data_IF_893069268315
#
_entry.id   IF_893069268315
#
_cell.length_a   1.000
_cell.length_b   1.000
_cell.length_c   1.000
_cell.angle_alpha   90.00
_cell.angle_beta   90.00
_cell.angle_gamma   90.00
#
_symmetry.space_group_name_H-M   'P 1'
#
loop_
_entity.id
_entity.type
_entity.pdbx_description
1 polymer ?
#
# COMPACT_ATOMS: atom_id res chain seq x y z
N UNK A 1 -6.41 -6.60 0.68
CA UNK A 1 -7.41 -5.48 0.87
C UNK A 1 -6.68 -4.28 0.45
N UNK A 2 -6.96 -3.49 -0.26
CA UNK A 2 -6.41 -2.44 -0.41
C UNK A 2 -6.90 -0.80 0.70
N UNK A 3 -6.05 -0.31 0.92
CA UNK A 3 -6.29 0.46 2.10
C UNK A 3 -7.10 1.62 2.01
N UNK A 4 -8.04 1.87 0.55
CA UNK A 4 -9.74 2.06 0.45
C UNK A 4 -10.48 1.31 1.26
N UNK A 5 -10.47 0.33 1.23
CA UNK A 5 -11.25 -0.41 1.24
C UNK A 5 -11.49 -0.65 2.89
N UNK A 6 -9.97 -0.61 3.86
CA UNK A 6 -9.80 -0.86 5.08
C UNK A 6 -10.13 0.55 5.75
N UNK A 7 -9.90 1.20 5.34
CA UNK A 7 -10.39 3.20 5.58
C UNK A 7 -11.75 2.47 5.41
N UNK A 8 -12.47 2.43 4.81
CA UNK A 8 -14.27 2.48 4.23
C UNK A 8 -14.58 1.66 5.63
N UNK A 9 -14.28 0.36 6.04
CA UNK A 9 -14.67 -0.52 6.92
C UNK A 9 -14.16 0.23 8.47
N UNK A 10 -13.16 0.95 8.50
CA UNK A 10 -13.43 1.59 9.71
C UNK A 10 -13.63 2.94 9.84
N UNK A 11 -14.14 3.89 8.74
CA UNK A 11 -15.76 4.96 8.82
C UNK A 11 -16.81 4.32 9.22
N UNK A 12 -16.84 2.67 8.64
CA UNK A 12 -18.71 2.51 9.35
C UNK A 12 -18.72 2.00 10.48
N UNK A 13 -17.86 1.68 10.86
CA UNK A 13 -17.08 1.21 12.36
C UNK A 13 -18.04 2.26 12.98
N UNK A 14 -17.24 3.29 13.34
CA UNK A 14 -17.67 4.48 13.55
C UNK A 14 -18.63 5.49 13.28
N UNK A 15 -19.96 4.95 12.36
CA UNK A 15 -21.20 4.74 12.05
C UNK A 15 -21.43 5.59 11.04
N UNK A 16 -20.57 5.98 10.05
CA UNK A 16 -20.75 6.60 8.71
C UNK A 16 -21.16 5.32 7.99
N UNK A 17 -21.86 6.18 7.23
CA UNK A 17 -22.78 5.33 5.89
C UNK A 17 -21.61 5.12 4.89
N UNK A 18 -21.07 4.47 4.60
CA UNK A 18 -19.53 4.11 3.71
C UNK A 18 -20.34 3.39 2.42
N UNK A 19 -19.86 3.63 1.30
CA UNK A 19 -20.51 3.10 0.17
C UNK A 19 -18.83 2.32 -0.79
N UNK A 20 -18.91 1.25 -1.58
CA UNK A 20 -17.75 1.31 -2.22
C UNK A 20 -18.38 1.04 -3.50
N UNK A 21 -18.11 2.11 -4.72
CA UNK A 21 -18.38 1.68 -6.17
C UNK A 21 -17.41 1.28 -6.46
N UNK A 22 -17.76 0.45 -7.77
CA UNK A 22 -16.47 -0.25 -8.80
C UNK A 22 -17.50 -0.04 -10.33
N UNK A 23 -16.58 0.91 -10.46
CA UNK A 23 -17.27 1.24 -12.09
C UNK A 23 -16.54 0.38 -13.17
N UNK A 24 -18.15 -0.20 -13.77
CA UNK A 24 -18.22 -1.71 -14.64
C UNK A 24 -17.55 -1.15 -16.15
N UNK A 25 -17.09 -0.02 -16.47
CA UNK A 25 -17.22 0.91 -17.65
C UNK A 25 -15.40 1.73 -17.18
N UNK A 26 -14.15 1.55 -16.13
CA UNK A 26 -13.49 2.28 -15.88
C UNK A 26 -13.07 3.50 -16.72
N UNK A 27 -12.89 2.86 -18.04
CA UNK A 27 -12.27 4.12 -19.05
C UNK A 27 -13.38 4.60 -20.11
N UNK A 28 -14.84 4.49 -19.55
CA UNK A 28 -16.17 5.01 -20.24
C UNK A 28 -15.48 6.82 -20.54
N UNK A 29 -15.32 7.30 -18.98
CA UNK A 29 -15.51 8.82 -19.69
C UNK A 29 -13.90 9.46 -20.24
N UNK A 30 -12.78 8.66 -19.68
CA UNK A 30 -11.14 9.02 -20.66
C UNK A 30 -11.92 8.40 -21.99
N UNK A 31 -12.70 7.94 -22.78
CA UNK A 31 -12.49 7.34 -23.82
C UNK A 31 -13.05 9.05 -24.82
N UNK A 32 -14.56 9.16 -23.72
CA UNK A 32 -15.32 9.96 -24.42
C UNK A 32 -14.47 11.71 -24.32
N UNK A 33 -13.86 11.99 -23.65
CA UNK A 33 -13.05 13.01 -23.53
C UNK A 33 -11.57 12.68 -24.55
N UNK A 34 -11.22 12.04 -24.87
CA UNK A 34 -10.31 11.23 -25.86
C UNK A 34 -10.11 10.48 -26.77
N UNK A 35 -10.82 10.58 -27.50
CA UNK A 35 -11.15 9.84 -28.53
C UNK A 35 -10.45 9.29 -29.50
N UNK A 36 -8.84 10.48 -30.28
CA UNK A 36 -7.80 9.81 -30.73
C UNK A 36 -6.95 8.80 -30.18
N UNK A 37 -7.42 9.19 -29.09
CA UNK A 37 -5.82 8.07 -28.20
C UNK A 37 -5.68 6.92 -27.74
N UNK A 38 -5.02 5.94 -29.01
CA UNK A 38 -5.08 4.49 -29.40
C UNK A 38 -5.06 3.63 -28.20
N UNK A 39 -4.43 3.95 -27.64
CA UNK A 39 -3.97 3.15 -25.62
C UNK A 39 -4.88 2.99 -24.52
N UNK A 40 -6.19 4.04 -24.88
CA UNK A 40 -7.21 4.09 -24.00
C UNK A 40 -8.50 2.82 -25.22
N UNK A 41 -8.49 3.14 -26.51
CA UNK A 41 -9.83 2.37 -27.37
C UNK A 41 -9.11 0.73 -27.28
N UNK A 42 -7.68 0.11 -26.79
CA UNK A 42 -7.79 -1.15 -26.61
C UNK A 42 -7.50 -1.41 -25.51
N UNK A 43 -8.23 -0.77 -24.26
CA UNK A 43 -8.62 -1.35 -22.85
C UNK A 43 -9.86 -1.94 -22.77
N UNK A 44 -9.88 -3.19 -23.15
CA UNK A 44 -11.32 -4.06 -22.84
C UNK A 44 -12.29 -3.38 -21.95
N UNK A 45 -13.88 -3.91 -21.99
CA UNK A 45 -14.54 -3.99 -21.25
C UNK A 45 -14.24 -4.61 -20.59
N UNK A 46 -14.27 -4.70 -19.38
CA UNK A 46 -14.69 -6.25 -18.17
C UNK A 46 -15.54 -7.72 -18.86
N UNK A 47 -14.89 -8.65 -19.51
CA UNK A 47 -15.62 -9.88 -19.26
C UNK A 47 -17.30 -9.70 -19.33
N UNK A 48 -18.06 -10.19 -20.64
CA UNK A 48 -19.58 -10.00 -20.87
C UNK A 48 -20.01 -10.65 -19.31
N UNK A 49 -19.56 -11.64 -19.40
CA UNK A 49 -20.44 -12.14 -17.70
C UNK A 49 -20.32 -11.25 -17.02
N UNK A 50 -19.35 -10.52 -16.33
CA UNK A 50 -19.56 -9.79 -15.22
C UNK A 50 -20.36 -8.46 -15.05
N UNK A 51 -20.68 -8.04 -16.93
CA UNK A 51 -21.41 -7.22 -17.47
C UNK A 51 -23.02 -7.36 -16.78
N UNK A 52 -23.54 -8.32 -17.43
CA UNK A 52 -24.80 -8.82 -16.89
C UNK A 52 -25.18 -8.67 -15.37
N UNK A 53 -24.60 -9.21 -14.54
CA UNK A 53 -24.81 -9.66 -13.26
C UNK A 53 -24.74 -8.16 -12.30
N UNK A 54 -24.21 -7.39 -13.01
CA UNK A 54 -24.11 -5.67 -12.62
C UNK A 54 -24.90 -5.10 -12.79
N UNK A 55 -25.95 -5.11 -13.47
CA UNK A 55 -26.80 -4.06 -14.00
C UNK A 55 -28.21 -4.15 -12.71
N UNK A 56 -27.98 -4.68 -11.95
CA UNK A 56 -29.17 -4.76 -10.65
C UNK A 56 -28.46 -4.22 -9.69
N UNK A 57 -29.45 -3.67 -8.95
CA UNK A 57 -29.02 -3.08 -7.47
C UNK A 57 -29.50 -4.50 -6.61
N UNK A 58 -28.25 -5.68 -6.44
CA UNK A 58 -28.34 -6.67 -5.30
C UNK A 58 -27.28 -6.12 -4.62
N UNK A 59 -28.01 -7.10 -3.17
CA UNK A 59 -27.29 -6.73 -2.07
C UNK A 59 -25.92 -7.90 -1.95
N UNK A 60 -24.67 -7.38 -1.94
CA UNK A 60 -23.58 -8.26 -2.15
C UNK A 60 -23.51 -9.38 -0.98
N UNK A 61 -24.27 -9.65 -0.28
CA UNK A 61 -24.25 -10.81 0.92
C UNK A 61 -24.49 -12.20 0.16
N UNK A 62 -24.78 -12.31 -1.44
CA UNK A 62 -24.97 -13.28 -2.19
C UNK A 62 -24.27 -13.55 -3.62
N UNK A 63 -23.74 -12.53 -3.97
CA UNK A 63 -22.62 -12.13 -5.26
C UNK A 63 -21.04 -12.35 -5.09
N UNK A 64 -20.74 -11.67 -3.75
CA UNK A 64 -19.11 -11.41 -3.28
C UNK A 64 -18.77 -13.29 -3.67
N UNK A 65 -19.32 -14.76 -3.19
CA UNK A 65 -18.63 -15.95 -3.45
C UNK A 65 -18.76 -16.39 -5.57
N UNK A 66 -19.54 -15.66 -6.27
CA UNK A 66 -19.54 -15.89 -7.64
C UNK A 66 -18.92 -15.18 -8.10
N UNK A 67 -18.56 -13.74 -7.42
CA UNK A 67 -17.74 -12.67 -8.18
C UNK A 67 -16.07 -13.31 -8.10
N UNK A 68 -16.16 -13.52 -6.51
CA UNK A 68 -14.65 -14.69 -6.35
C UNK A 68 -13.92 -15.28 -7.23
N UNK A 69 -14.90 -16.21 -7.41
CA UNK A 69 -14.80 -17.47 -8.36
C UNK A 69 -14.46 -16.98 -9.32
N UNK A 70 -15.18 -16.10 -10.25
CA UNK A 70 -14.76 -15.07 -11.42
C UNK A 70 -13.81 -14.65 -11.72
N UNK A 71 -13.01 -13.96 -10.57
CA UNK A 71 -12.09 -12.55 -11.12
C UNK A 71 -10.83 -13.13 -10.25
N UNK A 72 -10.76 -14.63 -9.46
CA UNK A 72 -9.52 -15.04 -9.32
C UNK A 72 -9.17 -14.16 -7.59
N UNK A 73 -10.10 -13.58 -7.10
CA UNK A 73 -9.41 -12.70 -6.13
C UNK A 73 -9.91 -13.12 -4.67
N UNK A 74 -9.30 -14.24 -4.04
CA UNK A 74 -9.40 -13.96 -3.10
C UNK A 74 -9.24 -12.72 -1.62
N UNK A 75 -10.27 -12.07 -1.76
CA UNK A 75 -10.79 -11.59 -0.69
C UNK A 75 -11.63 -12.25 0.23
N UNK A 76 -10.66 -12.18 1.70
CA UNK A 76 -11.05 -13.36 2.93
C UNK A 76 -11.66 -11.98 3.88
N UNK A 77 -12.25 -10.76 3.50
CA UNK A 77 -12.31 -9.42 4.19
C UNK A 77 -13.76 -9.90 4.59
N UNK A 78 -14.58 -9.37 5.67
CA UNK A 78 -15.78 -8.99 6.11
C UNK A 78 -16.29 -7.36 5.81
N UNK A 79 -17.24 -7.57 4.78
CA UNK A 79 -17.63 -6.32 3.98
C UNK A 79 -19.01 -5.94 4.69
N UNK A 80 -19.44 -6.92 5.84
CA UNK A 80 -20.84 -6.77 6.56
C UNK A 80 -21.11 -4.98 6.61
N UNK A 81 -20.73 -4.47 6.90
CA UNK A 81 -20.64 -2.87 7.49
C UNK A 81 -20.65 -1.93 5.96
N UNK A 82 -20.64 -2.62 5.01
CA UNK A 82 -20.32 -1.64 3.74
C UNK A 82 -21.22 -1.87 2.97
N UNK A 83 -21.85 -1.20 2.57
CA UNK A 83 -22.31 -1.41 1.10
C UNK A 83 -21.77 -1.08 0.02
N UNK A 84 -21.48 -2.20 -1.04
CA UNK A 84 -21.24 -2.17 -2.45
C UNK A 84 -21.93 -2.85 -3.77
N UNK A 85 -21.25 -1.46 -4.39
CA UNK A 85 -22.00 -1.61 -5.95
C UNK A 85 -21.13 -1.57 -7.32
N UNK A 86 -22.19 -2.08 -7.84
CA UNK A 86 -21.28 -2.06 -9.38
C UNK A 86 -22.54 -1.50 -10.25
N UNK A 87 -21.45 -0.45 -11.19
CA UNK A 87 -22.45 0.30 -12.13
C UNK A 87 -21.70 1.13 -12.99
N UNK A 88 -22.12 1.33 -13.98
CA UNK A 88 -21.61 2.07 -15.17
C UNK A 88 -21.86 3.84 -14.89
N UNK A 89 -22.56 4.26 -14.14
CA UNK A 89 -22.73 5.60 -13.72
C UNK A 89 -22.92 6.00 -12.03
N UNK A 90 -21.90 6.58 -11.32
CA UNK A 90 -21.82 6.82 -10.03
C UNK A 90 -23.20 7.82 -9.51
N UNK A 91 -24.18 8.42 -10.77
CA UNK A 91 -25.55 8.93 -10.56
C UNK A 91 -26.57 8.11 -10.32
N UNK A 92 -26.26 6.74 -10.69
CA UNK A 92 -27.38 5.68 -10.37
C UNK A 92 -27.60 5.20 -9.23
N UNK A 93 -27.74 5.77 -8.16
CA UNK A 93 -28.55 5.64 -6.77
C UNK A 93 -27.69 5.92 -5.42
N UNK A 94 -26.21 5.94 -5.90
CA UNK A 94 -25.91 7.02 -4.77
C UNK A 94 -25.80 8.73 -4.35
N UNK A 95 -26.79 9.17 -3.85
CA UNK A 95 -26.61 10.49 -3.31
C UNK A 95 -26.43 10.61 -1.93
N UNK A 96 -24.72 10.57 -2.27
CA UNK A 96 -23.74 10.88 -0.86
C UNK A 96 -23.56 12.21 -0.59
N UNK A 97 -23.20 12.56 -0.30
CA UNK A 97 -22.32 13.63 0.79
C UNK A 97 -21.20 14.55 0.10
N UNK A 98 -20.39 13.01 -0.25
CA UNK A 98 -19.07 13.06 -0.68
C UNK A 98 -18.54 12.29 -1.63
N UNK A 99 -17.98 11.98 -2.61
CA UNK A 99 -18.04 11.06 -3.50
C UNK A 99 -15.56 11.09 -3.47
N UNK A 100 -15.19 10.34 -3.24
CA UNK A 100 -14.19 9.61 -3.33
C UNK A 100 -13.51 8.93 -4.60
N UNK A 101 -12.71 9.68 -5.41
CA UNK A 101 -11.47 8.39 -6.21
C UNK A 101 -10.51 8.01 -5.62
N UNK A 102 -10.31 6.58 -5.83
CA UNK A 102 -8.73 6.20 -5.29
C UNK A 102 -7.63 6.10 -6.28
N UNK A 103 -7.94 6.46 -7.50
CA UNK A 103 -7.07 6.25 -8.32
C UNK A 103 -7.70 7.27 -9.63
N UNK A 104 -6.43 7.77 -10.75
CA UNK A 104 -6.88 8.77 -12.15
C UNK A 104 -8.09 8.27 -12.49
N UNK A 105 -8.76 7.17 -12.78
CA UNK A 105 -9.36 6.74 -13.87
C UNK A 105 -11.17 6.57 -12.91
N UNK A 106 -10.73 6.60 -11.85
CA UNK A 106 -11.83 6.90 -11.20
C UNK A 106 -12.46 8.41 -10.75
N UNK A 107 -10.88 8.94 -10.85
CA UNK A 107 -11.50 10.63 -10.81
C UNK A 107 -11.95 10.98 -11.78
N UNK A 108 -11.87 10.44 -13.16
CA UNK A 108 -13.00 11.35 -14.18
C UNK A 108 -14.42 10.89 -13.91
N UNK A 109 -14.21 9.68 -13.84
CA UNK A 109 -16.24 9.56 -12.90
C UNK A 109 -16.81 10.34 -11.50
N UNK A 110 -15.48 11.18 -10.68
CA UNK A 110 -16.06 11.64 -9.72
C UNK A 110 -16.17 13.19 -9.98
N UNK A 111 -15.62 13.27 -10.99
CA UNK A 111 -15.37 14.75 -11.57
C UNK A 111 -16.48 15.15 -12.47
N UNK A 112 -17.11 14.14 -13.48
CA UNK A 112 -18.15 14.40 -14.38
C UNK A 112 -19.31 13.71 -14.02
N UNK A 113 -19.40 12.65 -13.04
CA UNK A 113 -20.94 12.02 -12.74
C UNK A 113 -21.56 12.85 -11.74
N UNK A 114 -20.67 13.58 -10.69
CA UNK A 114 -21.33 14.20 -9.17
C UNK A 114 -21.20 15.72 -9.20
N UNK A 115 -22.15 16.44 -8.08
CA UNK A 115 -22.01 17.81 -8.42
C UNK A 115 -20.92 18.50 -7.65
N UNK A 116 -20.54 19.36 -8.31
CA UNK A 116 -19.21 20.27 -8.01
C UNK A 116 -19.11 20.19 -6.15
N UNK A 117 -17.88 19.76 -6.15
CA UNK A 117 -17.57 20.53 -4.54
C UNK A 117 -17.61 19.46 -3.64
N UNK A 118 -18.62 18.10 -4.09
CA UNK A 118 -18.74 16.97 -3.60
C UNK A 118 -17.46 15.78 -3.94
N UNK A 119 -16.58 16.21 -4.90
CA UNK A 119 -15.67 15.07 -5.35
C UNK A 119 -14.41 15.32 -4.04
N UNK A 120 -13.58 13.75 -4.35
CA UNK A 120 -12.13 14.05 -3.93
C UNK A 120 -11.30 12.98 -4.63
N UNK A 121 -9.95 13.18 -4.66
CA UNK A 121 -9.28 12.36 -5.27
C UNK A 121 -8.71 11.63 -4.31
N UNK A 122 -8.20 10.53 -3.77
CA UNK A 122 -7.22 10.22 -2.65
C UNK A 122 -6.19 9.58 -3.54
N UNK A 123 -4.99 10.00 -3.58
CA UNK A 123 -3.89 9.29 -4.34
C UNK A 123 -2.49 8.70 -3.77
N UNK A 124 -2.06 7.69 -3.63
CA UNK A 124 -1.45 6.44 -2.70
C UNK A 124 -0.43 6.70 -3.45
N UNK A 125 0.22 7.23 -4.30
CA UNK A 125 1.61 7.91 -4.88
C UNK A 125 1.06 8.88 -6.27
N UNK A 126 2.60 9.16 -7.22
CA UNK A 126 2.23 9.84 -7.83
C UNK A 126 1.93 9.24 -9.54
N UNK A 127 1.03 9.07 -9.22
CA UNK A 127 -0.19 8.08 -10.42
C UNK A 127 0.66 8.89 -12.03
N UNK A 128 0.84 10.28 -11.87
CA UNK A 128 1.52 10.96 -13.26
C UNK A 128 2.87 10.41 -13.67
N UNK A 129 3.58 10.15 -12.59
CA UNK A 129 5.10 9.20 -12.74
C UNK A 129 5.20 7.86 -13.92
N UNK A 130 5.84 8.25 -15.13
CA UNK A 130 6.08 7.08 -16.22
C UNK A 130 6.25 6.07 -15.67
N UNK A 131 7.03 5.82 -14.19
CA UNK A 131 7.86 4.69 -13.89
C UNK A 131 6.64 3.49 -13.40
N UNK A 132 5.08 4.35 -13.10
CA UNK A 132 4.18 3.75 -12.57
C UNK A 132 3.14 3.05 -13.58
N UNK A 133 2.76 4.15 -14.20
CA UNK A 133 1.86 3.97 -15.68
C UNK A 133 2.55 4.19 -17.36
N UNK A 134 4.05 4.17 -17.37
CA UNK A 134 4.38 4.58 -18.87
C UNK A 134 3.61 5.39 -19.57
N UNK A 135 2.98 4.90 -20.64
CA UNK A 135 2.36 5.70 -21.64
C UNK A 135 0.83 5.84 -21.09
N UNK A 136 0.60 5.59 -19.95
CA UNK A 136 -0.78 6.08 -19.47
C UNK A 136 -0.41 7.44 -18.47
N UNK A 137 0.64 7.67 -18.16
CA UNK A 137 1.12 8.73 -17.25
C UNK A 137 0.68 10.22 -17.66
N UNK A 138 0.30 10.36 -18.52
CA UNK A 138 -0.28 11.72 -19.26
C UNK A 138 -2.11 11.35 -18.89
N UNK A 139 -2.76 10.45 -19.11
CA UNK A 139 -4.10 10.56 -18.62
C UNK A 139 -3.95 10.94 -16.66
N UNK A 140 -3.32 10.53 -16.04
CA UNK A 140 -2.94 10.45 -14.70
C UNK A 140 -2.78 12.16 -14.47
N UNK A 141 -1.45 12.48 -15.29
CA UNK A 141 -1.76 13.93 -15.46
C UNK A 141 -2.73 14.93 -15.66
N UNK A 142 -4.41 14.50 -16.52
CA UNK A 142 -5.19 15.02 -16.70
C UNK A 142 -5.87 14.99 -15.58
N UNK A 143 -5.86 13.64 -14.63
CA UNK A 143 -7.15 13.29 -13.66
C UNK A 143 -6.26 14.38 -12.55
N UNK A 144 -5.24 14.61 -12.20
CA UNK A 144 -4.64 15.69 -10.88
C UNK A 144 -5.16 17.48 -11.46
N UNK A 145 -5.40 17.54 -12.64
CA UNK A 145 -6.30 19.08 -13.20
C UNK A 145 -7.82 18.83 -13.24
N UNK A 146 -8.54 17.98 -12.42
CA UNK A 146 -9.63 18.29 -12.50
C UNK A 146 -10.04 18.64 -11.00
N UNK A 147 -11.62 19.49 -11.27
CA UNK A 147 -11.87 20.03 -9.91
C UNK A 147 -12.66 19.09 -8.98
N UNK A 148 -11.16 18.36 -8.67
CA UNK A 148 -11.57 17.58 -7.31
C UNK A 148 -10.60 17.69 -6.36
N UNK A 149 -11.21 17.79 -4.67
CA UNK A 149 -10.17 18.07 -3.49
C UNK A 149 -9.13 17.06 -3.57
N UNK A 150 -8.06 17.20 -3.56
CA UNK A 150 -6.88 15.97 -3.44
C UNK A 150 -6.57 15.74 -2.35
N UNK A 151 -6.44 14.62 -1.92
CA UNK A 151 -5.94 13.81 -0.66
C UNK A 151 -4.98 13.07 -0.81
N UNK A 152 -3.91 13.49 0.08
CA UNK A 152 -2.61 12.15 -0.17
C UNK A 152 -1.74 11.58 0.92
N UNK A 153 -1.22 10.74 0.66
CA UNK A 153 -0.42 10.10 2.05
C UNK A 153 0.87 10.37 2.44
N UNK A 154 1.33 11.11 1.54
CA UNK A 154 3.16 11.55 1.88
C UNK A 154 3.30 12.54 2.08
N UNK A 155 4.20 13.49 2.32
CA UNK A 155 4.70 14.90 2.32
C UNK A 155 5.25 15.19 0.75
N UNK A 156 5.76 14.42 -0.05
CA UNK A 156 6.55 14.49 -0.94
C UNK A 156 5.12 15.14 -2.43
N UNK A 157 3.98 14.03 -2.10
CA UNK A 157 2.41 14.67 -2.91
C UNK A 157 2.71 15.91 -2.84
N UNK A 158 2.02 15.98 -1.31
CA UNK A 158 1.97 17.46 -0.78
C UNK A 158 3.24 18.77 -1.22
N UNK A 159 3.72 18.44 -1.49
CA UNK A 159 5.01 19.65 -2.34
C UNK A 159 4.87 19.21 -3.66
N UNK A 160 4.24 18.15 -4.25
CA UNK A 160 4.45 18.23 -5.89
C UNK A 160 3.18 18.71 -6.03
N UNK A 161 1.92 19.02 -5.93
CA UNK A 161 0.54 19.09 -5.98
C UNK A 161 0.68 20.51 -4.88
N UNK A 162 1.20 21.22 -4.32
CA UNK A 162 1.26 22.49 -3.33
C UNK A 162 0.34 23.63 -3.94
N UNK A 163 0.22 23.44 -5.10
CA UNK A 163 -0.76 24.65 -6.09
C UNK A 163 -2.11 23.45 -5.91
N UNK A 164 -2.49 22.45 -5.57
CA UNK A 164 -3.74 22.16 -5.67
C UNK A 164 -4.59 22.24 -3.69
N UNK A 165 -3.45 22.90 -2.98
CA UNK A 165 -3.33 22.63 -1.57
C UNK A 165 -4.40 21.05 -0.87
N UNK A 166 -3.28 19.97 -1.03
CA UNK A 166 -3.46 18.92 -1.07
C UNK A 166 -4.13 18.90 0.85
N UNK A 167 -4.57 18.02 0.86
CA UNK A 167 -4.84 17.07 2.22
C UNK A 167 -4.04 15.99 2.67
N UNK A 168 -3.56 16.12 3.91
CA UNK A 168 -2.74 15.06 3.94
C UNK A 168 -3.60 14.10 5.15
N UNK A 169 -3.09 12.24 5.05
CA UNK A 169 -3.63 11.57 5.82
C UNK A 169 -2.62 10.49 5.82
N UNK A 170 -2.84 9.92 6.71
CA UNK A 170 -1.72 9.06 6.95
C UNK A 170 -1.92 6.85 6.41
N UNK A 171 -1.60 6.15 6.38
CA UNK A 171 -2.13 5.25 6.40
C UNK A 171 -1.59 4.13 7.60
N UNK A 172 -2.52 3.13 7.86
CA UNK A 172 -2.55 3.07 8.93
C UNK A 172 -2.31 1.11 8.50
N UNK A 173 -1.72 0.82 9.58
CA UNK A 173 -1.57 -1.24 9.34
C UNK A 173 -2.26 -2.18 10.30
N UNK A 174 -2.66 -2.96 10.16
CA UNK A 174 -3.52 -4.12 11.06
C UNK A 174 -3.19 -4.34 12.50
N UNK A 175 -4.35 -4.31 13.35
CA UNK A 175 -3.94 -4.59 14.79
C UNK A 175 -3.43 -5.55 14.98
N UNK A 176 -3.16 -6.48 14.42
CA UNK A 176 -2.59 -7.79 14.59
C UNK A 176 -1.23 -8.04 14.59
N UNK A 177 -0.37 -6.59 14.00
CA UNK A 177 1.11 -6.28 13.75
C UNK A 177 1.23 -6.21 15.37
N UNK A 178 0.53 -5.03 16.13
CA UNK A 178 0.89 -4.79 17.59
C UNK A 178 0.65 -5.58 18.64
N UNK A 179 0.23 -6.88 18.37
CA UNK A 179 -0.49 -7.74 19.32
C UNK A 179 1.06 -7.82 20.48
N UNK A 180 0.51 -8.27 21.83
CA UNK A 180 1.83 -8.24 23.00
C UNK A 180 2.90 -9.95 22.85
N UNK A 181 1.81 -10.33 22.07
CA UNK A 181 2.68 -11.91 21.60
C UNK A 181 3.56 -11.72 20.63
N UNK A 182 3.80 -10.57 20.09
CA UNK A 182 4.56 -10.46 18.97
C UNK A 182 6.02 -9.77 19.73
N UNK A 183 5.85 -9.73 21.10
CA UNK A 183 7.27 -9.32 21.83
C UNK A 183 7.26 -10.69 22.19
N UNK A 184 6.37 -12.11 22.74
CA UNK A 184 7.79 -12.80 23.11
C UNK A 184 8.57 -13.15 22.44
N UNK A 185 9.46 -13.21 23.44
CA UNK A 185 11.11 -13.98 22.54
C UNK A 185 10.99 -13.40 21.42
N UNK A 186 11.65 -12.76 21.10
CA UNK A 186 12.86 -12.60 19.76
C UNK A 186 13.48 -13.88 20.05
N UNK A 187 13.43 -14.71 19.38
CA UNK A 187 14.94 -16.11 19.70
C UNK A 187 15.95 -14.97 19.18
N UNK A 188 17.23 -15.05 20.73
CA UNK A 188 18.32 -14.77 19.87
C UNK A 188 19.19 -15.67 18.63
N UNK A 189 19.37 -14.17 17.85
CA UNK A 189 19.77 -15.01 16.70
C UNK A 189 19.83 -14.53 15.42
N UNK A 190 20.99 -14.15 14.71
CA UNK A 190 20.97 -13.19 13.08
C UNK A 190 19.97 -13.75 12.11
N UNK A 191 19.03 -13.32 12.84
CA UNK A 191 17.57 -13.98 11.67
C UNK A 191 17.05 -12.59 10.62
N UNK A 192 17.35 -12.49 9.42
CA UNK A 192 17.22 -11.56 8.69
C UNK A 192 16.04 -11.94 7.61
N UNK A 193 14.99 -10.76 7.57
CA UNK A 193 14.25 -11.21 7.33
C UNK A 193 14.48 -9.91 5.55
N UNK A 194 14.00 -10.38 4.67
CA UNK A 194 14.32 -9.51 3.15
C UNK A 194 13.11 -9.38 2.83
N UNK A 195 12.19 -8.56 1.93
CA UNK A 195 11.07 -8.20 1.03
C UNK A 195 11.69 -8.31 -0.12
N UNK A 196 10.81 -9.18 -1.02
CA UNK A 196 11.44 -9.61 -2.59
C UNK A 196 10.13 -9.30 -3.72
N UNK A 197 9.81 -8.17 -3.76
CA UNK A 197 8.55 -8.15 -4.86
C UNK A 197 9.20 -7.98 -5.96
N UNK A 198 8.47 -8.47 -6.91
CA UNK A 198 8.49 -7.97 -8.52
C UNK A 198 8.68 -7.09 -8.98
N UNK A 199 9.17 -6.53 -9.65
CA UNK A 199 9.07 -5.27 -10.59
C UNK A 199 10.85 -4.26 -10.06
N UNK A 200 11.02 -3.75 -11.25
CA UNK A 200 12.75 -3.04 -10.91
C UNK A 200 12.76 -2.09 -9.52
N UNK A 201 11.64 -1.19 -9.66
CA UNK A 201 11.37 -0.52 -8.18
C UNK A 201 11.00 -0.93 -7.02
N UNK A 202 11.09 -2.33 -7.06
CA UNK A 202 10.93 -3.17 -5.68
C UNK A 202 13.08 -3.17 -5.37
N UNK A 203 13.37 -3.51 -6.09
CA UNK A 203 14.89 -3.52 -5.85
C UNK A 203 15.03 -5.07 -5.27
N UNK A 204 14.61 -6.03 -5.59
CA UNK A 204 14.87 -7.28 -5.00
C UNK A 204 16.46 -8.41 -5.31
N UNK A 205 17.04 -7.48 -6.56
CA UNK A 205 18.00 -7.76 -7.16
C UNK A 205 19.16 -7.48 -6.28
N UNK A 206 19.48 -6.35 -5.51
CA UNK A 206 19.73 -5.67 -4.11
C UNK A 206 19.84 -6.64 -2.97
N UNK A 207 18.27 -6.65 -3.05
CA UNK A 207 17.92 -7.36 -1.45
C UNK A 207 18.64 -8.95 -1.28
N UNK A 208 19.11 -9.36 -2.71
CA UNK A 208 19.46 -10.89 -2.95
C UNK A 208 21.18 -10.49 -2.88
N UNK A 209 21.63 -9.88 -3.26
CA UNK A 209 22.83 -9.76 -3.18
C UNK A 209 23.36 -9.03 -1.92
N UNK A 210 22.69 -8.56 -1.21
CA UNK A 210 23.17 -8.03 0.21
C UNK A 210 22.81 -10.01 1.08
N UNK A 211 21.71 -10.72 0.73
CA UNK A 211 21.51 -11.68 1.44
C UNK A 211 22.88 -12.38 1.42
N UNK A 212 23.23 -12.33 0.01
CA UNK A 212 24.61 -13.22 -0.34
C UNK A 212 25.78 -12.73 0.63
N UNK A 213 26.19 -11.70 0.45
CA UNK A 213 26.80 -11.02 1.55
C UNK A 213 26.89 -11.59 3.19
N UNK A 214 25.44 -11.12 3.53
CA UNK A 214 25.18 -11.58 4.81
C UNK A 214 25.35 -13.26 5.12
N UNK A 215 24.90 -14.27 4.10
CA UNK A 215 25.19 -15.45 4.45
C UNK A 215 26.55 -15.67 4.51
N UNK A 216 28.07 -15.45 3.66
CA UNK A 216 29.06 -15.56 3.47
C UNK A 216 29.59 -14.74 4.48
N UNK A 217 29.37 -13.76 5.65
CA UNK A 217 30.20 -12.75 6.21
C UNK A 217 29.87 -12.80 7.22
N UNK A 218 28.27 -13.32 8.06
CA UNK A 218 27.79 -13.38 9.19
C UNK A 218 27.41 -14.46 9.69
N UNK A 219 28.04 -15.49 10.93
CA UNK A 219 28.09 -16.99 11.42
C UNK A 219 26.85 -16.63 11.84
N UNK A 220 26.13 -17.79 11.28
CA UNK A 220 25.02 -18.31 12.01
C UNK A 220 23.49 -17.56 11.29
N UNK A 221 23.82 -16.55 10.15
CA UNK A 221 23.04 -16.34 9.92
C UNK A 221 21.57 -17.30 9.46
N UNK A 222 20.66 -16.64 9.59
CA UNK A 222 19.12 -17.31 9.17
C UNK A 222 18.58 -16.38 8.14
N UNK A 223 18.59 -16.45 7.12
CA UNK A 223 17.74 -15.64 5.80
C UNK A 223 16.21 -16.27 5.15
N UNK A 224 15.37 -15.51 5.55
CA UNK A 224 14.47 -15.94 5.16
C UNK A 224 13.84 -14.18 4.30
N UNK A 225 13.09 -14.80 3.17
CA UNK A 225 12.36 -13.89 2.49
C UNK A 225 11.04 -14.22 1.75
N UNK A 226 10.18 -13.12 1.74
CA UNK A 226 8.65 -13.24 0.78
C UNK A 226 8.59 -12.47 0.23
N UNK A 227 7.71 -12.62 -0.15
CA UNK A 227 6.96 -11.48 -1.71
C UNK A 227 6.60 -12.24 -2.96
N UNK A 228 6.19 -11.78 -4.03
CA UNK A 228 6.35 -12.18 -5.43
C UNK A 228 7.55 -12.12 -5.94
N UNK A 229 8.35 -12.33 -6.11
CA UNK A 229 9.45 -11.96 -6.95
C UNK A 229 9.35 -13.43 -7.87
N UNK A 230 10.15 -13.61 -8.75
CA UNK A 230 10.31 -15.20 -9.44
C UNK A 230 11.36 -16.32 -8.33
N UNK A 231 10.35 -17.17 -8.50
CA UNK A 231 11.20 -18.06 -7.53
C UNK A 231 11.90 -18.73 -7.52
N UNK A 232 12.16 -19.20 -9.06
CA UNK A 232 13.84 -19.36 -9.61
C UNK A 232 14.59 -18.50 -9.70
N UNK A 233 14.72 -17.54 -9.41
CA UNK A 233 15.71 -16.23 -9.61
C UNK A 233 16.25 -16.05 -7.94
N UNK A 234 15.28 -16.69 -7.01
CA UNK A 234 15.90 -16.65 -5.48
C UNK A 234 16.97 -17.91 -5.18
N UNK A 235 18.20 -17.68 -4.04
CA UNK A 235 18.72 -18.76 -4.50
C UNK A 235 18.44 -19.55 -3.46
N UNK A 236 18.96 -20.80 -3.35
CA UNK A 236 18.68 -21.72 -2.16
C UNK A 236 18.85 -21.64 -0.70
N UNK A 237 20.04 -20.57 -0.65
CA UNK A 237 19.87 -20.36 1.06
C UNK A 237 19.37 -19.48 1.56
N UNK A 238 18.18 -18.94 0.74
CA UNK A 238 17.11 -18.02 1.15
C UNK A 238 15.81 -18.87 1.55
N UNK A 239 15.48 -18.74 2.85
CA UNK A 239 14.14 -19.53 2.94
C UNK A 239 13.23 -18.74 2.13
N UNK A 240 12.70 -19.28 0.90
CA UNK A 240 11.63 -17.77 0.60
C UNK A 240 10.22 -18.60 0.39
N UNK A 241 9.95 -17.40 1.39
CA UNK A 241 7.82 -17.59 1.18
C UNK A 241 7.10 -16.62 -0.05
N UNK A 242 6.92 -17.66 -1.33
CA UNK A 242 5.97 -16.86 -2.32
C UNK A 242 4.66 -16.61 -2.18
N UNK A 243 4.48 -15.31 -2.01
CA UNK A 243 3.04 -15.06 -1.96
C UNK A 243 2.18 -15.35 -0.81
N UNK A 244 2.83 -15.11 0.82
CA UNK A 244 2.55 -15.62 1.84
C UNK A 244 1.13 -15.39 2.38
N UNK A 245 0.50 -15.78 3.10
CA UNK A 245 -0.73 -15.31 3.54
C UNK A 245 -0.36 -13.88 4.54
N UNK A 246 -1.08 -13.21 5.09
CA UNK A 246 -0.82 -12.36 6.04
C UNK A 246 -0.46 -12.52 7.27
N UNK A 247 -1.23 -13.96 7.81
CA UNK A 247 -0.64 -14.41 8.90
C UNK A 247 0.57 -14.85 8.94
N UNK A 248 0.83 -15.75 7.42
CA UNK A 248 2.34 -15.88 7.55
C UNK A 248 3.24 -15.48 7.59
N UNK A 249 3.38 -13.68 6.66
CA UNK A 249 3.70 -12.60 7.17
C UNK A 249 3.97 -11.85 8.37
N UNK A 250 2.66 -12.19 9.51
CA UNK A 250 3.36 -11.71 10.86
C UNK A 250 3.97 -12.81 11.32
N UNK A 251 3.91 -13.94 10.73
CA UNK A 251 4.82 -14.97 11.84
C UNK A 251 6.23 -15.13 11.35
N UNK A 252 6.76 -14.46 10.25
CA UNK A 252 7.89 -14.01 9.70
C UNK A 252 8.43 -12.85 10.57
N UNK A 253 7.40 -11.42 10.61
CA UNK A 253 7.92 -10.97 11.02
C UNK A 253 8.34 -10.74 12.85
N UNK A 254 7.40 -11.52 13.27
CA UNK A 254 7.81 -12.11 14.92
C UNK A 254 8.95 -13.02 15.38
N UNK A 255 9.34 -13.74 14.05
CA UNK A 255 10.66 -14.48 14.40
C UNK A 255 12.27 -13.58 13.98
N UNK A 256 12.00 -12.70 12.91
CA UNK A 256 12.72 -12.07 12.48
C UNK A 256 13.43 -11.15 13.53
N UNK A 257 15.02 -10.87 13.02
CA UNK A 257 15.22 -10.20 14.50
C UNK A 257 15.45 -8.32 13.87
N UNK A 258 15.87 -8.38 11.77
CA UNK A 258 16.13 -7.59 11.22
C UNK A 258 15.23 -7.47 9.88
N UNK A 259 14.84 -6.81 9.84
CA UNK A 259 13.65 -6.63 8.40
C UNK A 259 14.48 -5.59 7.27
N UNK A 260 14.99 -6.16 6.55
CA UNK A 260 15.62 -5.77 5.29
C UNK A 260 14.55 -4.91 4.12
N UNK A 261 14.04 -3.51 3.55
CA UNK A 261 13.78 -3.35 2.44
C UNK A 261 14.80 -2.94 1.64
N UNK A 262 14.48 -3.27 -0.10
CA UNK A 262 15.77 -3.18 -0.65
C UNK A 262 15.07 -2.08 -1.68
N UNK A 263 13.40 -1.36 -1.73
CA UNK A 263 13.03 -1.04 -2.77
C UNK A 263 13.53 0.54 -2.68
N UNK A 264 13.44 0.80 -4.44
CA UNK A 264 14.10 1.85 -4.77
C UNK A 264 13.30 2.77 -5.23
N UNK A 265 11.80 2.69 -4.86
CA UNK A 265 11.09 3.67 -4.91
C UNK A 265 8.87 2.85 -4.58
N UNK A 266 8.67 3.89 -3.68
CA UNK A 266 7.69 3.57 -2.84
C UNK A 266 6.88 4.90 -3.06
N UNK A 267 5.44 4.49 -2.59
CA UNK A 267 4.21 5.83 -2.25
C UNK A 267 4.60 6.31 -0.41
N UNK A 268 4.30 4.97 -0.02
CA UNK A 268 4.63 4.70 1.48
C UNK A 268 3.99 2.80 2.04
N UNK A 269 5.57 2.41 2.27
CA UNK A 269 5.80 1.31 2.25
C UNK A 269 5.13 0.68 3.23
N UNK A 270 4.05 -0.26 3.24
CA UNK A 270 3.68 -0.60 4.66
C UNK A 270 4.33 -2.03 5.48
N UNK A 271 5.63 -2.41 4.68
CA UNK A 271 6.14 -3.58 5.08
C UNK A 271 7.20 -3.58 6.46
N UNK A 272 7.51 -1.95 6.20
CA UNK A 272 8.78 -1.43 7.36
C UNK A 272 8.11 -1.02 8.43
N UNK A 273 6.39 -0.55 8.28
CA UNK A 273 5.84 -0.45 9.58
C UNK A 273 5.45 -1.61 10.59
N UNK A 274 4.84 -2.46 9.75
CA UNK A 274 4.73 -3.79 9.89
C UNK A 274 5.94 -4.44 11.01
N UNK A 275 6.87 -4.44 10.26
CA UNK A 275 7.90 -5.00 10.91
C UNK A 275 8.18 -4.27 12.02
N UNK A 276 8.38 -3.14 12.17
CA UNK A 276 8.40 -1.99 13.50
C UNK A 276 7.24 -2.54 14.33
N UNK A 277 5.76 -2.54 14.21
CA UNK A 277 5.31 -3.24 15.23
C UNK A 277 5.21 -4.51 15.53
N UNK A 278 5.95 -5.30 15.16
CA UNK A 278 6.47 -7.00 15.09
C UNK A 278 7.40 -6.89 15.89
N UNK A 279 8.25 -5.68 16.59
CA UNK A 279 9.17 -5.58 16.85
C UNK A 279 10.59 -6.20 16.29
N UNK A 280 10.91 -5.84 14.87
CA UNK A 280 11.71 -6.09 13.84
C UNK A 280 12.85 -4.85 14.39
N UNK A 281 14.23 -4.64 14.05
CA UNK A 281 14.68 -3.81 13.71
C UNK A 281 14.87 -3.53 11.91
N UNK A 282 14.90 -2.59 11.53
CA UNK A 282 14.30 -1.59 10.29
C UNK A 282 16.13 -1.43 9.29
N UNK A 283 16.03 -2.00 8.20
CA UNK A 283 17.05 -1.35 7.27
C UNK A 283 16.38 -1.00 6.14
N UNK A 284 16.24 -0.26 5.42
CA UNK A 284 16.07 0.57 4.25
C UNK A 284 17.13 1.18 3.34
N UNK A 285 16.16 0.99 2.04
CA UNK A 285 16.86 1.80 1.30
C UNK A 285 16.04 2.80 1.22
N UNK A 286 16.93 3.70 0.55
CA UNK A 286 15.90 5.55 1.43
C UNK A 286 15.43 6.03 -0.21
N UNK A 287 14.57 5.02 -0.49
CA UNK A 287 13.14 4.98 -1.36
C UNK A 287 12.36 6.49 -0.96
N UNK A 288 11.84 7.31 -1.25
CA UNK A 288 11.09 8.41 -0.99
C UNK A 288 10.30 7.94 -0.40
N UNK A 289 9.25 7.35 0.02
CA UNK A 289 7.96 6.93 0.41
C UNK A 289 8.61 6.80 2.14
N UNK A 290 9.57 6.27 2.50
CA UNK A 290 9.72 5.75 3.62
C UNK A 290 10.03 7.08 4.68
N UNK A 291 10.11 8.35 4.01
CA UNK A 291 10.57 9.53 4.66
C UNK A 291 9.42 9.73 5.87
N UNK A 292 8.01 9.39 5.32
CA UNK A 292 6.74 9.62 6.29
C UNK A 292 7.39 8.87 7.47
N UNK A 293 8.07 8.16 7.92
CA UNK A 293 7.92 7.49 9.20
C UNK A 293 9.31 7.18 9.82
N UNK A 294 10.52 6.50 8.51
CA UNK A 294 11.56 6.36 9.07
C UNK A 294 12.38 7.31 9.22
N UNK A 295 13.40 7.41 10.45
CA UNK A 295 14.23 8.39 10.86
C UNK A 295 15.67 7.88 11.02
N UNK A 296 16.88 7.91 9.76
CA UNK A 296 17.97 7.12 10.11
C UNK A 296 18.71 7.12 11.39
N UNK A 297 19.29 6.64 12.01
CA UNK A 297 19.91 6.08 13.75
C UNK A 297 18.91 6.63 14.64
N UNK A 298 17.78 6.38 14.17
CA UNK A 298 16.57 7.12 15.49
C UNK A 298 15.50 5.86 15.74
N UNK A 299 14.87 5.31 14.28
CA UNK A 299 13.84 3.98 14.30
C UNK A 299 14.43 2.90 13.56
N UNK A 300 15.39 3.43 12.98
CA UNK A 300 15.87 2.67 11.67
C UNK A 300 17.30 2.88 11.36
N UNK A 301 17.60 1.79 10.33
CA UNK A 301 18.87 2.26 9.83
C UNK A 301 18.83 2.66 8.26
N UNK A 302 19.09 3.91 7.52
CA UNK A 302 18.67 3.91 6.51
C UNK A 302 20.07 4.11 5.56
N UNK A 303 20.17 3.37 4.42
CA UNK A 303 20.89 3.11 2.99
C UNK A 303 20.71 3.84 2.07
N UNK A 304 21.64 4.24 1.23
CA UNK A 304 21.41 4.58 -0.62
C UNK A 304 20.72 3.47 -1.09
N UNK A 305 19.97 3.85 -1.95
CA UNK A 305 19.32 2.54 -2.57
C UNK A 305 20.37 2.73 -3.70
N UNK A 306 20.02 1.19 -4.42
CA UNK A 306 20.58 0.16 -5.05
C UNK A 306 22.30 -0.30 -4.54
N UNK A 307 22.25 -0.42 -3.63
CA UNK A 307 23.76 0.02 -2.67
C UNK A 307 23.40 -2.06 -1.50
N UNK A 308 24.14 -2.90 -2.28
CA UNK A 308 23.95 -4.30 -1.71
C UNK A 308 24.93 -3.89 -0.27
N UNK A 309 25.89 -3.36 -0.94
CA UNK A 309 26.87 -3.83 0.03
C UNK A 309 26.82 -2.59 1.48
N UNK A 310 26.18 -1.81 1.27
CA UNK A 310 25.90 -0.55 2.46
C UNK A 310 24.39 -1.30 3.45
N UNK A 311 23.42 -1.83 2.56
CA UNK A 311 22.47 -2.73 2.96
C UNK A 311 23.02 -3.88 4.33
N UNK A 312 24.13 -4.78 3.92
CA UNK A 312 24.99 -5.64 4.35
C UNK A 312 25.59 -4.68 5.66
N UNK A 313 25.96 -4.22 5.64
CA UNK A 313 27.15 -3.38 6.28
C UNK A 313 25.87 -2.57 7.83
N UNK A 314 24.97 -1.83 6.80
CA UNK A 314 23.61 -1.86 7.87
C UNK A 314 23.31 -3.42 8.89
N UNK A 315 23.46 -4.44 8.16
CA UNK A 315 22.27 -5.37 9.22
C UNK A 315 23.77 -5.85 9.95
N UNK A 316 24.95 -5.98 9.33
CA UNK A 316 25.78 -6.23 10.57
C UNK A 316 26.14 -5.33 11.52
N UNK A 317 26.48 -4.47 11.23
CA UNK A 317 26.04 -2.88 12.66
C UNK A 317 25.00 -3.12 13.96
N UNK A 318 23.72 -3.72 13.12
CA UNK A 318 22.77 -3.74 14.15
C UNK A 318 22.83 -5.29 14.68
N UNK A 319 23.64 -6.13 14.32
CA UNK A 319 23.97 -7.36 14.83
C UNK A 319 24.54 -7.09 16.13
N UNK A 320 26.15 -6.73 15.55
CA UNK A 320 27.12 -6.23 16.52
C UNK A 320 26.72 -5.72 17.72
N UNK A 321 26.06 -4.52 17.62
CA UNK A 321 25.63 -3.33 19.04
C UNK A 321 24.69 -3.90 18.94
N UNK A 322 24.15 -4.33 20.50
CA UNK A 322 23.02 -4.56 20.81
C UNK A 322 22.27 -3.38 21.66
N UNK A 323 23.05 -2.26 21.48
CA UNK A 323 22.59 -0.96 22.51
C UNK A 323 21.72 -0.11 21.24
N UNK A 324 22.23 0.07 20.21
CA UNK A 324 21.79 0.53 18.87
C UNK A 324 20.78 -0.51 18.49
N UNK A 325 20.52 -1.95 18.50
CA UNK A 325 19.72 -2.85 17.89
C UNK A 325 18.20 -2.60 18.95
N UNK A 326 18.63 -2.39 20.54
CA UNK A 326 17.26 -1.91 21.42
C UNK A 326 16.85 -0.84 20.74
N UNK A 327 17.81 0.08 21.25
CA UNK A 327 17.39 1.66 20.89
C UNK A 327 16.17 2.07 19.46
N UNK A 328 17.08 1.34 18.09
CA UNK A 328 16.30 1.30 16.96
C UNK A 328 14.88 0.71 17.18
N UNK A 329 14.91 -0.77 17.84
CA UNK A 329 13.52 -1.32 18.31
C UNK A 329 12.86 -0.54 18.94
N UNK A 330 12.62 -0.03 20.47
CA UNK A 330 11.90 0.59 20.91
C UNK A 330 11.34 2.04 20.57
N UNK A 331 12.15 2.36 19.08
CA UNK A 331 11.96 3.62 18.78
C UNK A 331 11.26 3.12 17.62
N UNK A 332 11.42 2.61 16.69
CA UNK A 332 10.82 1.58 15.75
C UNK A 332 8.83 1.48 16.21
N UNK A 333 9.07 0.41 17.14
CA UNK A 333 7.34 -0.02 18.11
C UNK A 333 6.51 1.35 18.05
N UNK A 334 7.23 2.52 19.16
CA UNK A 334 6.72 3.56 19.24
C UNK A 334 6.27 4.80 17.61
N UNK A 335 6.97 4.45 17.50
CA UNK A 335 6.95 4.75 15.59
C UNK A 335 5.65 4.10 14.74
N UNK A 336 5.68 2.80 14.95
CA UNK A 336 4.36 2.17 14.37
C UNK A 336 3.47 2.43 15.13
N UNK A 337 2.97 2.60 15.98
CA UNK A 337 1.58 2.65 16.86
C UNK A 337 1.18 4.21 16.13
N UNK A 338 1.44 5.13 15.77
CA UNK A 338 0.95 6.29 15.57
C UNK A 338 0.22 6.13 14.11
N UNK A 339 0.48 4.59 13.07
CA UNK A 339 0.08 4.40 12.10
C UNK A 339 -0.97 3.37 12.42
N UNK A 340 -1.86 3.20 12.93
CA UNK A 340 -3.12 2.48 13.48
C UNK A 340 -4.54 2.35 12.25
N UNK A 341 -5.33 1.72 11.89
CA UNK A 341 -6.09 2.03 11.16
C UNK A 341 -7.33 3.21 12.08
N UNK A 342 -7.37 3.15 13.24
CA UNK A 342 -8.07 3.86 14.25
C UNK A 342 -7.82 5.65 13.83
N UNK A 343 -6.39 5.42 13.86
CA UNK A 343 -5.52 7.17 13.67
C UNK A 343 -5.64 7.42 12.33
N UNK A 344 -5.69 6.45 11.11
CA UNK A 344 -5.39 6.29 9.72
C UNK A 344 -7.31 7.16 9.47
N UNK A 345 -8.33 6.52 10.48
CA UNK A 345 -9.80 7.01 10.10
C UNK A 345 -10.02 8.13 10.88
N UNK A 346 -9.46 8.55 11.42
CA UNK A 346 -9.17 10.16 12.51
C UNK A 346 -9.25 11.12 11.71
N UNK A 347 -7.56 10.99 11.20
CA UNK A 347 -7.13 11.72 10.17
C UNK A 347 -7.86 12.07 9.16
N UNK A 348 -8.35 10.73 8.68
CA UNK A 348 -9.13 11.18 7.41
C UNK A 348 -10.41 12.16 7.49
N UNK A 349 -10.93 12.10 8.27
CA UNK A 349 -12.15 12.33 9.01
C UNK A 349 -12.07 13.92 9.09
N UNK A 350 -10.99 14.21 10.32
CA UNK A 350 -10.09 15.58 10.21
C UNK A 350 -9.76 16.51 8.80
N UNK A 351 -9.40 15.40 8.32
CA UNK A 351 -8.75 16.08 6.81
C UNK A 351 -9.59 16.48 5.70
N UNK A 352 -10.57 15.95 6.13
CA UNK A 352 -12.53 16.40 5.19
C UNK A 352 -13.46 16.89 6.06
N UNK A 353 -13.09 17.65 7.42
CA UNK A 353 -14.48 18.11 7.75
C UNK A 353 -13.39 19.45 8.29
N UNK A 354 -12.05 20.07 7.74
CA UNK A 354 -12.10 21.03 8.02
C UNK A 354 -12.22 22.03 7.07
N UNK A 355 -12.60 21.94 5.96
CA UNK A 355 -12.65 22.38 4.78
C UNK A 355 -14.37 22.66 4.39
N UNK A 356 -15.19 22.51 5.62
CA UNK A 356 -16.67 22.57 5.18
C UNK A 356 -16.64 24.24 5.58
#
# INVERSE_FOLDING_TARGET
>A
MSQSHKLAKKLAQKKYQVAILFPTAPFRIARTLFPGRKNIRNMGPMPYLVKNLLNNRFSFKYIVPVVRKLLGVNYTDDFSDVDIFFSRHISNGLNSKRYYATDYVTAFHVAYETKPGKGYFISQHDEADPVYLGNLSWLAKEAYQLPLKLIVINDDMMRLYAEKKPVLFHVGIEDYFFSPHSLVEKQTGNRILISLRDGEMKGAVYGIEAARLINENIRNANISAYGNYQKDKVPSFIEYHYLPSNIEVLELYRKATVFVLPSILEGMPLPPLEAMASGCVVVSADCVGIRVYLKDEFNSIIVPIRDSKVLFTAVQRILDDKDLMEKLRKNGRKTALRFTYDNMADEFLAAVQERI
#
